data_IF_838165624151
#
_entry.id   IF_838165624151
#
_cell.length_a   1.000
_cell.length_b   1.000
_cell.length_c   1.000
_cell.angle_alpha   90.00
_cell.angle_beta   90.00
_cell.angle_gamma   90.00
#
_symmetry.space_group_name_H-M   'P 1'
#
loop_
_entity.id
_entity.type
_entity.pdbx_description
1 polymer ?
#
# COMPACT_ATOMS: atom_id res chain seq x y z
N UNK A 1 1.97 32.76 -0.50
CA UNK A 1 2.24 31.84 -1.12
C UNK A 1 1.77 29.96 -0.86
N UNK A 2 0.37 29.98 -0.71
CA UNK A 2 -0.01 28.76 -0.19
C UNK A 2 0.82 27.26 -0.33
N UNK A 3 1.23 26.97 0.84
CA UNK A 3 2.03 25.43 1.07
C UNK A 3 0.43 24.58 0.87
N UNK A 4 0.29 23.45 -0.35
CA UNK A 4 -0.59 22.72 -0.87
C UNK A 4 0.07 21.37 -0.26
N UNK A 5 0.90 20.99 0.79
CA UNK A 5 0.95 19.50 1.16
C UNK A 5 -0.09 19.39 1.72
N UNK A 6 -0.98 19.90 1.74
CA UNK A 6 -2.21 19.31 2.70
C UNK A 6 -2.49 17.62 2.52
N UNK A 7 -2.47 17.06 3.59
CA UNK A 7 -2.14 15.68 3.77
C UNK A 7 -3.60 15.21 3.72
N UNK A 8 -3.97 14.64 2.09
CA UNK A 8 -5.50 14.27 2.31
C UNK A 8 -5.32 13.26 2.80
N UNK A 9 -6.50 13.06 3.94
CA UNK A 9 -7.14 11.88 4.52
C UNK A 9 -8.28 10.72 3.27
N UNK A 10 -7.04 10.43 2.89
CA UNK A 10 -7.27 8.84 1.96
C UNK A 10 -7.74 8.03 3.17
N UNK A 11 -8.97 7.16 2.97
CA UNK A 11 -9.09 6.24 3.97
C UNK A 11 -8.85 5.04 3.37
N UNK A 12 -7.74 4.61 4.08
CA UNK A 12 -7.31 3.16 3.93
C UNK A 12 -8.73 2.16 3.65
N UNK A 13 -8.15 1.15 2.09
CA UNK A 13 -9.38 0.01 2.17
C UNK A 13 -8.69 -0.96 2.43
N UNK A 14 -8.83 -1.85 3.42
CA UNK A 14 -8.35 -2.82 3.81
C UNK A 14 -8.90 -4.04 2.54
N UNK A 15 -7.90 -5.29 2.50
CA UNK A 15 -8.76 -6.20 1.86
C UNK A 15 -9.42 -7.46 2.53
N UNK A 16 -9.85 -6.94 3.77
CA UNK A 16 -10.56 -7.63 4.12
C UNK A 16 -12.00 -7.05 4.01
N UNK A 17 -12.12 -5.80 4.28
CA UNK A 17 -13.44 -4.76 3.35
C UNK A 17 -13.27 -5.46 2.07
N UNK A 18 -12.72 -5.53 1.02
CA UNK A 18 -13.33 -5.67 -0.37
C UNK A 18 -13.42 -7.27 -0.53
N UNK A 19 -13.06 -8.34 0.02
CA UNK A 19 -13.22 -9.43 0.81
C UNK A 19 -14.81 -9.30 1.13
N UNK A 20 -15.35 -8.88 2.16
CA UNK A 20 -16.37 -8.81 2.98
C UNK A 20 -17.61 -7.99 1.48
N UNK A 21 -17.17 -6.82 1.19
CA UNK A 21 -18.01 -6.26 -0.07
C UNK A 21 -18.28 -7.20 -1.13
N UNK A 22 -17.27 -8.02 -1.32
CA UNK A 22 -17.70 -8.63 -2.90
C UNK A 22 -18.50 -10.09 -2.62
N UNK A 23 -18.23 -10.66 -1.45
CA UNK A 23 -19.11 -11.83 -0.35
C UNK A 23 -20.25 -11.54 -0.25
N UNK A 24 -20.75 -10.37 -0.25
CA UNK A 24 -21.91 -9.28 0.19
C UNK A 24 -22.97 -10.03 -1.06
N UNK A 25 -24.25 -10.85 -0.71
CA UNK A 25 -25.44 -10.62 -1.35
C UNK A 25 -26.50 -9.76 -1.05
N UNK A 26 -27.62 -9.60 -1.62
CA UNK A 26 -29.10 -9.06 -1.59
C UNK A 26 -29.08 -7.90 -1.90
N UNK A 27 -29.78 -6.92 -1.37
CA UNK A 27 -30.06 -5.83 -2.41
C UNK A 27 -28.83 -4.60 -1.55
N UNK A 28 -28.23 -3.71 -2.27
CA UNK A 28 -26.56 -3.56 -2.10
C UNK A 28 -26.84 -2.47 -2.78
N UNK A 29 -26.34 -0.99 -2.29
CA UNK A 29 -26.22 0.17 -2.86
C UNK A 29 -24.80 0.56 -2.98
N UNK A 30 -24.54 1.06 -3.74
CA UNK A 30 -23.03 1.71 -4.23
C UNK A 30 -23.50 3.15 -4.75
N UNK A 31 -22.33 4.03 -3.99
CA UNK A 31 -22.69 5.41 -4.36
C UNK A 31 -21.51 6.17 -4.53
N UNK A 32 -21.00 6.50 -5.67
CA UNK A 32 -19.90 7.58 -6.15
C UNK A 32 -19.88 8.81 -6.48
N UNK A 33 -19.23 9.57 -5.98
CA UNK A 33 -19.32 11.13 -6.08
C UNK A 33 -17.73 11.51 -6.12
N UNK A 34 -17.87 13.20 -6.44
CA UNK A 34 -16.42 13.71 -6.63
C UNK A 34 -17.04 14.73 -5.80
N UNK A 35 -15.51 14.96 -4.88
CA UNK A 35 -15.44 15.99 -3.74
C UNK A 35 -14.44 16.83 -3.81
N UNK A 36 -14.95 18.37 -3.40
CA UNK A 36 -14.00 19.07 -3.23
C UNK A 36 -13.42 19.25 -1.64
N UNK A 37 -12.06 19.24 -1.70
CA UNK A 37 -11.11 19.57 -0.44
C UNK A 37 -10.91 20.54 0.20
N UNK A 38 -11.75 21.81 -0.43
CA UNK A 38 -11.47 22.95 0.10
C UNK A 38 -12.37 23.95 -1.04
N UNK A 39 -12.68 25.25 -0.10
CA UNK A 39 -13.15 26.25 -0.75
C UNK A 39 -14.74 26.66 -0.70
N UNK A 40 -15.18 27.24 -1.48
CA UNK A 40 -17.30 27.45 -1.43
C UNK A 40 -17.79 25.82 -1.69
N UNK A 41 -17.03 25.27 -2.98
CA UNK A 41 -17.84 23.68 -3.24
C UNK A 41 -17.69 23.04 -2.25
N UNK A 42 -16.88 22.97 -1.16
CA UNK A 42 -16.88 21.81 -0.06
C UNK A 42 -18.67 21.81 0.72
N UNK A 43 -19.06 22.65 0.55
CA UNK A 43 -20.73 22.95 1.00
C UNK A 43 -21.59 22.15 0.07
N UNK A 44 -21.02 22.35 -0.99
CA UNK A 44 -21.60 20.86 -2.21
C UNK A 44 -21.77 19.57 -1.71
N UNK A 45 -20.52 18.96 -1.61
CA UNK A 45 -20.53 17.93 -1.22
C UNK A 45 -21.07 16.97 -0.25
N UNK A 46 -22.03 17.47 0.95
CA UNK A 46 -23.11 16.44 1.63
C UNK A 46 -24.41 16.71 0.70
N UNK A 47 -24.57 18.02 -0.09
CA UNK A 47 -26.02 18.46 -1.02
C UNK A 47 -26.06 17.25 -1.88
N UNK A 48 -24.86 16.89 -2.41
CA UNK A 48 -24.56 15.77 -3.52
C UNK A 48 -24.70 14.83 -3.45
N UNK A 49 -24.08 14.40 -2.59
CA UNK A 49 -24.48 13.04 -1.49
C UNK A 49 -25.52 12.66 -1.24
N UNK A 50 -26.51 13.72 -0.88
CA UNK A 50 -28.12 13.67 -0.10
C UNK A 50 -28.97 13.52 -1.41
N UNK A 51 -28.72 13.87 -2.59
CA UNK A 51 -29.00 13.73 -3.87
C UNK A 51 -28.92 12.43 -4.48
N UNK A 52 -28.10 11.95 -4.33
CA UNK A 52 -28.15 10.49 -4.55
C UNK A 52 -28.23 9.40 -4.00
N UNK A 53 -28.18 9.97 -2.68
CA UNK A 53 -28.74 8.73 -1.68
C UNK A 53 -30.47 8.65 -1.85
N UNK A 54 -31.14 9.92 -2.30
CA UNK A 54 -32.13 10.12 -2.30
C UNK A 54 -32.65 9.06 -4.11
N UNK A 55 -31.68 8.97 -4.48
CA UNK A 55 -31.72 8.56 -5.92
C UNK A 55 -31.66 7.25 -5.76
N UNK A 56 -30.65 6.51 -4.71
CA UNK A 56 -30.54 5.21 -4.32
C UNK A 56 -31.73 4.69 -3.79
N UNK A 57 -32.69 5.41 -3.21
CA UNK A 57 -34.11 5.59 -2.26
C UNK A 57 -34.50 5.10 -3.39
N UNK A 58 -35.03 5.84 -4.36
CA UNK A 58 -35.70 5.56 -5.66
C UNK A 58 -35.78 4.39 -6.50
N UNK A 59 -34.50 4.08 -6.69
CA UNK A 59 -34.01 2.60 -7.18
C UNK A 59 -34.27 1.55 -6.04
N UNK A 60 -34.36 1.74 -4.94
CA UNK A 60 -34.01 0.70 -4.12
C UNK A 60 -35.37 0.06 -3.90
N UNK A 61 -37.09 1.24 -4.17
CA UNK A 61 -38.33 1.19 -3.86
C UNK A 61 -38.75 0.36 -5.47
N UNK A 62 -38.15 1.14 -6.69
CA UNK A 62 -38.20 0.51 -7.53
C UNK A 62 -37.99 -1.14 -8.22
N UNK A 63 -36.89 -1.50 -7.04
CA UNK A 63 -36.53 -3.33 -7.10
C UNK A 63 -37.41 -3.82 -5.92
N UNK A 64 -38.77 -3.13 -5.40
CA UNK A 64 -39.19 -3.50 -4.57
C UNK A 64 -38.91 -4.34 -3.22
N UNK A 65 -37.70 -2.83 -2.72
CA UNK A 65 -37.72 -3.18 -1.13
C UNK A 65 -38.72 -2.68 -0.59
N UNK A 66 -39.06 -2.74 0.45
CA UNK A 66 -40.32 -1.94 1.42
C UNK A 66 -39.95 -0.67 2.10
N UNK A 67 -40.40 0.06 2.56
CA UNK A 67 -39.89 1.46 3.22
C UNK A 67 -39.10 1.15 4.53
N UNK A 68 -39.58 -0.30 5.73
CA UNK A 68 -38.49 -0.64 6.56
C UNK A 68 -37.06 -1.30 6.04
N UNK A 69 -37.42 -1.68 5.05
CA UNK A 69 -35.79 -2.04 4.53
C UNK A 69 -34.84 -1.47 3.76
N UNK A 70 -35.21 -0.04 2.85
CA UNK A 70 -35.12 0.68 2.37
C UNK A 70 -34.54 1.98 3.58
N UNK A 71 -34.93 2.03 4.17
CA UNK A 71 -34.42 2.81 5.60
C UNK A 71 -33.16 1.88 6.62
N UNK A 72 -33.54 0.65 6.69
CA UNK A 72 -32.75 -0.04 6.91
C UNK A 72 -30.86 -0.22 6.38
N UNK A 73 -31.23 0.20 4.93
CA UNK A 73 -30.15 -0.15 4.38
C UNK A 73 -29.69 1.03 4.02
N UNK A 74 -30.01 2.26 4.14
CA UNK A 74 -30.00 3.79 3.75
C UNK A 74 -29.84 4.63 5.13
N UNK A 75 -30.14 4.24 6.17
CA UNK A 75 -30.32 4.89 7.13
C UNK A 75 -28.95 5.37 7.70
N UNK A 76 -27.55 4.49 7.45
CA UNK A 76 -26.24 4.73 8.13
C UNK A 76 -25.99 5.91 7.36
N UNK A 77 -26.58 5.91 5.85
CA UNK A 77 -25.47 7.10 4.99
C UNK A 77 -26.44 8.02 4.58
N UNK A 78 -27.35 8.23 5.38
CA UNK A 78 -28.25 9.43 5.77
C UNK A 78 -27.57 10.06 7.54
N UNK A 79 -27.51 9.12 8.13
CA UNK A 79 -26.78 9.48 9.42
C UNK A 79 -25.26 10.22 9.41
N UNK A 80 -24.69 9.81 8.40
CA UNK A 80 -23.40 10.34 7.69
C UNK A 80 -23.61 11.87 7.23
N UNK A 81 -24.28 12.05 6.47
CA UNK A 81 -24.83 13.88 6.34
C UNK A 81 -24.70 14.48 7.22
N UNK A 82 -25.26 14.00 8.70
CA UNK A 82 -25.56 15.11 9.49
C UNK A 82 -23.54 14.91 10.44
N UNK A 83 -23.01 14.30 9.83
CA UNK A 83 -21.44 14.51 10.36
C UNK A 83 -20.94 15.29 9.76
N UNK A 84 -20.83 16.64 10.27
CA UNK A 84 -19.84 18.33 9.99
C UNK A 84 -18.75 17.75 9.73
N UNK A 85 -17.60 17.18 10.88
CA UNK A 85 -16.32 17.00 10.57
C UNK A 85 -15.58 16.47 9.66
N UNK A 86 -17.22 15.50 9.18
CA UNK A 86 -16.46 14.15 8.33
C UNK A 86 -16.80 15.06 6.74
N UNK A 87 -17.32 15.60 6.53
CA UNK A 87 -17.32 16.53 5.44
C UNK A 87 -16.71 17.62 5.35
N UNK A 88 -16.12 18.14 6.23
CA UNK A 88 -14.79 19.37 6.01
C UNK A 88 -13.70 18.95 6.07
N UNK A 89 -13.38 17.33 5.95
CA UNK A 89 -12.07 16.74 5.91
C UNK A 89 -11.96 15.59 4.34
N UNK A 90 -12.53 16.21 3.54
CA UNK A 90 -12.41 15.07 2.54
C UNK A 90 -11.68 15.68 1.60
N UNK A 91 -11.34 14.00 0.46
CA UNK A 91 -10.41 14.38 -0.13
C UNK A 91 -11.19 14.66 -1.95
N UNK A 92 -10.50 13.89 -2.93
CA UNK A 92 -11.04 13.84 -4.59
C UNK A 92 -12.39 13.22 -5.03
N UNK A 93 -12.92 12.11 -4.44
CA UNK A 93 -14.07 11.57 -4.33
C UNK A 93 -14.20 10.58 -2.96
N UNK A 94 -15.42 10.48 -3.36
CA UNK A 94 -16.52 9.74 -1.82
C UNK A 94 -17.14 7.92 -2.38
N UNK A 95 -16.50 7.19 -2.17
CA UNK A 95 -17.01 5.79 -2.75
C UNK A 95 -18.11 5.32 -1.15
N UNK A 96 -19.39 5.28 -1.27
CA UNK A 96 -20.35 4.81 -0.70
C UNK A 96 -21.24 3.18 -0.49
N UNK A 97 -21.23 2.47 0.51
CA UNK A 97 -21.30 1.12 0.13
C UNK A 97 -22.42 0.95 1.07
N UNK A 98 -24.13 0.22 1.17
CA UNK A 98 -24.79 -0.23 1.70
C UNK A 98 -25.48 -1.01 1.48
N UNK A 99 -26.07 -2.29 2.19
CA UNK A 99 -27.00 -3.37 2.40
C UNK A 99 -26.99 -3.40 3.75
N UNK A 100 -28.06 -4.27 4.04
CA UNK A 100 -28.65 -4.76 5.33
C UNK A 100 -27.75 -5.47 6.35
N UNK A 101 -27.42 -4.83 7.07
CA UNK A 101 -25.90 -4.87 8.40
C UNK A 101 -24.56 -4.39 8.02
N UNK A 102 -24.59 -4.26 6.58
CA UNK A 102 -23.46 -3.70 6.45
C UNK A 102 -23.65 -2.49 5.48
N UNK A 103 -22.04 -1.51 6.07
CA UNK A 103 -21.88 -0.06 5.06
C UNK A 103 -20.60 0.29 5.27
N UNK A 104 -20.12 0.82 4.54
CA UNK A 104 -18.77 1.64 4.33
C UNK A 104 -18.95 2.79 3.22
N UNK A 105 -17.54 3.43 3.99
CA UNK A 105 -18.00 4.94 3.05
C UNK A 105 -15.96 5.12 2.91
N UNK A 106 -15.78 5.57 1.99
CA UNK A 106 -13.99 5.43 2.13
C UNK A 106 -14.04 7.31 0.92
N UNK A 107 -13.22 7.91 1.82
CA UNK A 107 -12.45 9.26 0.70
C UNK A 107 -11.46 8.97 0.35
N UNK A 108 -11.45 9.07 -1.02
CA UNK A 108 -10.52 8.61 -1.76
C UNK A 108 -9.71 10.05 -2.68
N UNK A 109 -7.76 10.03 -2.69
CA UNK A 109 -7.79 10.71 -3.70
C UNK A 109 -7.65 10.46 -5.05
N UNK A 110 -8.80 9.74 -5.76
CA UNK A 110 -8.98 9.52 -7.21
C UNK A 110 -10.68 9.85 -7.34
N UNK A 111 -11.00 10.85 -8.65
CA UNK A 111 -11.70 11.78 -8.53
C UNK A 111 -12.79 10.18 -9.17
N UNK A 112 -14.31 10.79 -9.02
CA UNK A 112 -15.10 9.55 -9.15
C UNK A 112 -16.37 10.01 -9.75
N UNK A 113 -16.90 9.70 -10.73
CA UNK A 113 -18.04 10.54 -11.54
C UNK A 113 -19.27 10.16 -10.08
N UNK A 114 -19.92 11.22 -10.82
CA UNK A 114 -21.64 10.76 -9.71
C UNK A 114 -22.33 9.38 -10.21
N UNK A 115 -22.45 8.99 -9.47
CA UNK A 115 -22.99 7.49 -9.73
C UNK A 115 -23.83 6.58 -8.71
N UNK A 116 -25.15 5.74 -8.93
CA UNK A 116 -25.84 5.28 -7.90
C UNK A 116 -25.90 3.57 -8.72
N UNK A 117 -25.54 2.65 -8.19
CA UNK A 117 -26.04 1.66 -8.27
C UNK A 117 -26.48 0.87 -7.21
N UNK A 118 -28.10 0.19 -7.95
CA UNK A 118 -29.00 -0.30 -6.64
C UNK A 118 -29.14 -2.10 -7.32
N UNK A 119 -28.07 -2.79 -6.74
CA UNK A 119 -28.14 -4.40 -7.47
C UNK A 119 -27.83 -5.63 -6.62
N UNK A 120 -27.95 -6.72 -6.85
CA UNK A 120 -27.60 -8.06 -5.67
C UNK A 120 -26.32 -7.66 -5.24
N UNK A 121 -25.64 -7.09 -5.79
CA UNK A 121 -23.99 -7.40 -5.17
C UNK A 121 -23.29 -5.49 -5.27
N UNK A 122 -22.34 -5.42 -4.81
CA UNK A 122 -21.64 -3.83 -4.62
C UNK A 122 -20.77 -3.85 -5.85
N UNK A 123 -20.50 -2.46 -6.07
CA UNK A 123 -19.41 -2.06 -7.20
C UNK A 123 -17.96 -1.92 -6.80
N UNK A 124 -17.58 -2.72 -6.76
CA UNK A 124 -16.37 -2.93 -5.51
C UNK A 124 -15.05 -2.18 -7.30
N UNK A 125 -14.90 -2.44 -8.22
CA UNK A 125 -13.99 -2.57 -9.58
C UNK A 125 -13.89 -0.65 -9.15
N UNK A 126 -14.60 0.36 -8.83
CA UNK A 126 -14.42 1.91 -8.50
C UNK A 126 -13.07 2.18 -7.51
N UNK A 127 -13.00 1.20 -6.21
CA UNK A 127 -12.32 1.41 -5.22
C UNK A 127 -11.20 0.58 -5.70
N UNK A 128 -11.45 -1.03 -6.18
CA UNK A 128 -9.91 -1.61 -6.34
C UNK A 128 -8.65 -0.50 -6.90
N UNK A 129 -8.19 0.19 -7.58
CA UNK A 129 -7.00 0.69 -7.50
C UNK A 129 -6.50 1.79 -6.19
N UNK A 130 -7.36 2.15 -5.67
CA UNK A 130 -7.21 2.91 -4.33
C UNK A 130 -6.87 1.39 -3.39
N UNK A 131 -7.42 0.82 -3.42
CA UNK A 131 -7.07 -0.56 -2.14
C UNK A 131 -5.86 -1.60 -2.16
N UNK A 132 -5.58 -1.78 -3.89
CA UNK A 132 -4.08 -2.24 -3.91
C UNK A 132 -3.17 -1.55 -4.23
N UNK A 133 -3.13 -0.18 -3.64
CA UNK A 133 -1.83 0.71 -4.18
C UNK A 133 -1.60 1.22 -5.29
N UNK A 134 -2.82 1.15 -6.26
CA UNK A 134 -2.16 1.52 -7.80
C UNK A 134 -1.51 2.71 -7.86
N UNK A 135 -0.22 2.40 -8.45
CA UNK A 135 1.04 3.59 -8.47
C UNK A 135 1.15 4.34 -7.29
N UNK A 136 1.31 3.88 -6.46
CA UNK A 136 1.99 4.12 -4.83
C UNK A 136 3.16 3.22 -4.63
N UNK A 137 4.22 4.13 -4.11
CA UNK A 137 5.32 3.27 -3.98
C UNK A 137 5.88 4.14 -2.54
N UNK A 138 7.08 3.34 -1.68
CA UNK A 138 7.93 3.72 -0.84
C UNK A 138 9.15 4.20 -1.36
N UNK A 139 9.18 5.13 -0.70
CA UNK A 139 10.87 5.89 -0.51
C UNK A 139 11.10 5.70 1.24
N UNK A 140 12.37 4.87 0.59
CA UNK A 140 13.18 4.37 1.64
C UNK A 140 14.85 5.52 2.06
N UNK A 141 14.38 6.41 2.78
CA UNK A 141 15.45 7.40 2.84
C UNK A 141 16.01 6.97 3.66
N UNK A 142 17.80 7.17 3.49
CA UNK A 142 18.32 6.21 4.55
C UNK A 142 20.22 7.21 4.58
N UNK A 143 20.38 7.52 5.47
CA UNK A 143 21.41 8.23 6.03
C UNK A 143 22.11 7.23 6.96
N UNK A 144 23.64 7.47 7.39
CA UNK A 144 23.86 7.11 8.63
C UNK A 144 23.32 8.03 9.97
N UNK A 145 23.13 8.97 9.97
CA UNK A 145 22.29 9.94 10.91
C UNK A 145 20.90 9.92 11.04
N UNK A 146 20.00 9.14 9.87
CA UNK A 146 18.89 9.71 9.75
C UNK A 146 18.20 8.06 8.62
N UNK A 147 17.18 7.58 9.14
CA UNK A 147 16.02 6.98 8.00
C UNK A 147 14.48 7.65 8.41
N UNK A 148 14.25 7.76 7.21
CA UNK A 148 12.94 8.56 6.94
C UNK A 148 12.23 7.05 5.94
N UNK A 149 11.17 6.88 6.54
CA UNK A 149 9.87 5.52 5.36
C UNK A 149 9.09 6.88 4.80
N UNK A 150 8.34 7.06 3.70
CA UNK A 150 7.62 7.48 2.97
C UNK A 150 6.79 6.75 2.00
N UNK A 151 5.73 6.95 2.07
CA UNK A 151 4.34 6.31 1.04
C UNK A 151 4.49 7.44 0.23
N UNK A 152 4.30 7.89 -0.92
CA UNK A 152 4.36 8.29 -2.77
C UNK A 152 2.95 8.00 -3.40
N UNK A 153 2.62 8.98 -3.92
CA UNK A 153 2.08 8.50 -5.03
C UNK A 153 2.61 10.20 -6.06
N UNK A 154 1.78 9.94 -7.42
CA UNK A 154 2.53 10.46 -8.45
C UNK A 154 2.01 12.80 -8.02
N UNK A 155 1.21 12.80 -7.02
CA UNK A 155 1.34 14.24 -6.62
C UNK A 155 1.61 14.31 -5.21
N UNK A 156 1.22 13.18 -4.07
CA UNK A 156 1.52 13.93 -2.97
C UNK A 156 2.61 12.57 -2.12
N UNK A 157 3.49 12.68 -1.14
CA UNK A 157 3.92 12.16 -0.18
C UNK A 157 3.37 12.33 1.36
N UNK A 158 3.39 11.06 2.17
CA UNK A 158 3.61 11.14 3.46
C UNK A 158 4.74 10.19 4.01
N UNK A 159 5.04 10.78 5.61
CA UNK A 159 5.89 9.60 6.12
C UNK A 159 5.03 9.05 6.97
N UNK A 160 5.86 7.70 6.88
CA UNK A 160 5.33 6.51 7.79
C UNK A 160 5.70 6.00 8.63
N UNK A 161 5.21 5.55 10.31
CA UNK A 161 5.69 5.09 11.49
C UNK A 161 6.94 3.96 10.53
N UNK A 162 8.48 4.18 11.87
CA UNK A 162 9.47 3.34 11.73
C UNK A 162 8.80 2.17 11.87
N UNK A 163 8.02 1.56 13.01
CA UNK A 163 8.66 0.53 13.18
C UNK A 163 9.49 0.30 14.11
N UNK A 164 10.16 -1.20 13.24
CA UNK A 164 11.17 -1.71 13.52
C UNK A 164 12.43 -1.22 12.95
N UNK A 165 12.05 -0.50 12.08
CA UNK A 165 13.29 0.16 11.29
C UNK A 165 14.12 1.11 12.16
N UNK A 166 15.32 0.89 12.52
CA UNK A 166 16.64 1.98 13.05
C UNK A 166 16.27 3.26 12.45
N UNK A 167 16.31 3.97 13.55
CA UNK A 167 16.21 6.11 12.89
C UNK A 167 17.76 6.26 12.57
N UNK A 168 18.89 5.75 13.25
CA UNK A 168 20.17 5.74 12.79
C UNK A 168 21.21 4.37 13.02
N UNK A 169 22.26 5.18 12.72
CA UNK A 169 23.29 3.94 13.73
C UNK A 169 23.19 3.99 14.77
N UNK A 170 23.19 5.18 15.31
CA UNK A 170 23.46 5.18 16.71
C UNK A 170 22.39 4.01 17.83
N UNK A 171 20.85 4.42 16.91
CA UNK A 171 19.75 3.71 17.32
C UNK A 171 20.43 2.06 17.85
N UNK A 172 21.12 1.24 16.57
CA UNK A 172 21.58 0.30 16.68
C UNK A 172 22.23 -0.18 17.90
N UNK A 173 23.10 1.11 18.76
CA UNK A 173 24.12 0.91 19.60
C UNK A 173 23.60 0.67 20.82
N UNK A 174 22.12 0.82 21.15
CA UNK A 174 21.80 0.97 22.70
C UNK A 174 21.44 -1.18 22.62
N UNK A 175 21.34 -1.58 22.14
CA UNK A 175 20.97 -3.19 21.79
C UNK A 175 22.44 -3.69 21.87
N UNK A 176 23.62 -3.00 21.93
CA UNK A 176 24.91 -3.96 22.10
C UNK A 176 25.36 -3.26 23.52
N UNK A 177 24.95 -3.20 24.43
CA UNK A 177 25.33 -3.39 25.64
C UNK A 177 26.30 -5.00 26.22
N UNK A 178 27.73 -5.28 26.20
CA UNK A 178 27.90 -6.71 26.38
C UNK A 178 27.55 -7.22 27.51
N UNK A 179 27.08 -7.99 27.92
CA UNK A 179 26.34 -8.79 28.99
C UNK A 179 27.68 -8.45 29.51
N UNK A 180 26.67 -7.98 31.21
CA UNK A 180 27.93 -7.55 32.30
C UNK A 180 28.54 -8.18 32.86
N UNK A 181 29.08 -9.36 32.83
CA UNK A 181 30.69 -10.19 33.03
C UNK A 181 31.76 -9.92 32.60
N UNK A 182 31.56 -8.78 31.53
CA UNK A 182 32.96 -8.32 30.79
C UNK A 182 33.07 -7.22 31.57
N UNK A 183 32.90 -6.18 32.38
CA UNK A 183 33.12 -4.96 33.15
C UNK A 183 34.07 -5.37 34.32
N UNK A 184 34.62 -6.75 34.90
CA UNK A 184 35.20 -6.77 35.93
C UNK A 184 36.84 -7.07 34.83
N UNK A 185 38.07 -6.20 35.35
CA UNK A 185 39.81 -6.68 35.48
C UNK A 185 40.35 -5.13 35.19
N UNK A 186 40.10 -4.37 35.71
CA UNK A 186 40.72 -2.91 36.00
C UNK A 186 40.19 -2.91 37.43
N UNK A 187 40.77 -3.30 38.31
CA UNK A 187 41.06 -2.89 39.58
C UNK A 187 42.63 -2.76 40.07
N UNK A 188 43.05 -1.79 39.97
CA UNK A 188 44.61 -1.59 40.39
C UNK A 188 44.32 -1.96 42.09
N UNK A 189 45.48 -2.94 41.66
CA UNK A 189 46.15 -3.52 42.81
C UNK A 189 47.09 -3.25 43.02
N UNK A 190 47.56 -2.04 43.98
CA UNK A 190 48.88 -1.39 44.65
C UNK A 190 49.28 -2.89 45.37
N UNK A 191 50.53 -3.50 45.16
CA UNK A 191 51.59 -4.09 45.69
C UNK A 191 52.87 -4.75 45.19
N UNK A 192 53.70 -4.77 45.82
CA UNK A 192 55.20 -5.06 45.40
C UNK A 192 55.82 -6.20 45.67
N UNK A 193 56.34 -6.71 44.72
CA UNK A 193 56.61 -8.60 44.76
C UNK A 193 57.78 -8.45 43.66
N UNK A 194 58.23 -8.91 43.62
CA UNK A 194 59.76 -9.62 43.09
C UNK A 194 59.28 -11.11 42.14
N UNK A 195 59.93 -10.98 40.76
CA UNK A 195 60.54 -11.85 40.14
C UNK A 195 59.75 -13.83 40.58
N UNK A 196 59.92 -13.74 38.66
CA UNK A 196 59.42 -15.18 38.53
C UNK A 196 58.77 -15.90 37.27
N UNK A 197 59.28 -16.20 36.26
CA UNK A 197 58.74 -16.87 35.19
C UNK A 197 57.86 -17.64 35.01
N UNK A 198 56.58 -17.53 34.36
CA UNK A 198 56.38 -18.91 33.39
C UNK A 198 54.99 -18.67 32.80
N UNK A 199 55.12 -18.85 30.83
CA UNK A 199 54.30 -19.41 30.53
C UNK A 199 52.47 -19.07 30.60
N UNK A 200 52.10 -18.36 29.47
CA UNK A 200 50.78 -18.97 29.18
C UNK A 200 49.74 -17.46 29.03
N UNK A 201 49.32 -17.17 28.23
CA UNK A 201 48.03 -15.94 28.33
C UNK A 201 47.72 -15.23 27.15
N UNK A 202 47.21 -15.91 26.26
CA UNK A 202 46.15 -14.63 25.21
C UNK A 202 47.21 -13.52 24.37
N UNK A 203 46.85 -13.57 23.43
CA UNK A 203 46.45 -12.38 22.24
C UNK A 203 45.74 -13.08 21.50
N UNK A 204 44.08 -12.98 21.52
CA UNK A 204 43.23 -12.92 20.40
C UNK A 204 43.00 -11.48 19.94
N UNK A 205 44.16 -10.97 19.18
CA UNK A 205 43.88 -9.78 18.47
C UNK A 205 42.74 -9.53 17.27
N UNK A 206 41.72 -8.68 17.84
CA UNK A 206 41.10 -8.21 16.69
C UNK A 206 41.23 -7.10 16.51
N UNK A 207 42.05 -6.96 15.52
CA UNK A 207 42.93 -6.03 14.62
C UNK A 207 41.76 -5.57 13.31
N UNK A 208 40.88 -4.78 13.83
CA UNK A 208 39.75 -3.95 12.85
C UNK A 208 40.53 -2.55 12.78
N UNK A 209 40.75 -2.33 11.38
CA UNK A 209 41.04 -0.65 11.60
C UNK A 209 40.02 0.19 11.41
N UNK A 210 40.06 0.87 11.85
CA UNK A 210 38.63 1.99 12.27
C UNK A 210 37.75 2.22 10.71
N UNK A 211 38.22 1.59 9.86
CA UNK A 211 37.83 1.85 8.80
C UNK A 211 37.00 0.59 8.01
N UNK A 212 37.49 -0.14 8.84
CA UNK A 212 36.68 -2.22 8.37
C UNK A 212 35.65 -1.89 9.42
N UNK A 213 36.05 -1.67 10.78
CA UNK A 213 34.90 -1.65 11.67
C UNK A 213 33.60 -0.27 11.27
N UNK A 214 33.66 0.54 10.56
CA UNK A 214 32.82 1.48 10.05
C UNK A 214 32.21 0.96 9.00
N UNK A 215 32.77 0.13 7.93
CA UNK A 215 32.18 -0.87 6.86
C UNK A 215 31.02 -1.74 7.34
N UNK A 216 31.40 -2.67 8.46
CA UNK A 216 30.65 -3.96 9.46
C UNK A 216 29.98 -3.20 9.92
N UNK A 217 29.82 -1.97 10.15
CA UNK A 217 28.60 -1.24 11.15
C UNK A 217 27.75 -0.56 10.25
N UNK A 218 28.41 -0.38 9.14
CA UNK A 218 27.29 0.00 7.97
C UNK A 218 26.53 -0.75 7.48
N UNK A 219 27.15 -1.94 7.13
CA UNK A 219 26.53 -2.85 6.74
C UNK A 219 25.73 -3.64 7.31
N UNK A 220 25.56 -4.11 9.05
CA UNK A 220 24.76 -4.39 9.88
C UNK A 220 23.32 -3.58 9.89
N UNK A 221 23.36 -2.26 9.65
CA UNK A 221 22.64 -0.73 9.51
C UNK A 221 21.58 -1.19 8.61
N UNK A 222 22.13 -1.05 7.39
CA UNK A 222 21.33 -1.11 5.79
C UNK A 222 21.09 -2.80 6.08
N UNK A 223 21.36 -3.68 6.60
CA UNK A 223 20.53 -4.97 7.04
C UNK A 223 19.17 -4.91 7.82
N UNK A 224 19.44 -4.11 8.79
CA UNK A 224 18.30 -3.86 9.70
C UNK A 224 17.16 -3.01 9.28
N UNK A 225 17.79 -1.79 8.57
CA UNK A 225 16.66 -1.08 7.98
C UNK A 225 15.87 -2.20 7.27
N UNK A 226 16.75 -2.63 5.78
CA UNK A 226 15.88 -3.74 4.77
C UNK A 226 15.05 -4.98 5.39
N UNK A 227 15.63 -5.11 7.05
CA UNK A 227 14.40 -6.04 7.17
C UNK A 227 13.20 -5.66 8.02
N UNK A 228 13.14 -4.52 8.76
CA UNK A 228 12.25 -3.74 9.30
C UNK A 228 11.57 -3.22 7.55
N UNK A 229 11.88 -2.93 7.03
CA UNK A 229 11.11 -2.26 5.12
C UNK A 229 10.76 -4.00 5.10
N UNK A 230 10.99 -5.06 5.07
CA UNK A 230 10.19 -6.04 5.11
C UNK A 230 9.06 -6.38 5.48
N UNK A 231 9.18 -5.82 7.27
CA UNK A 231 8.00 -5.98 7.69
C UNK A 231 7.02 -4.88 7.86
N UNK A 232 7.61 -3.93 6.95
CA UNK A 232 6.44 -3.10 6.62
C UNK A 232 5.62 -3.43 5.23
N UNK A 233 6.32 -4.29 4.63
CA UNK A 233 5.33 -4.90 3.08
C UNK A 233 4.75 -5.79 3.46
N UNK A 234 3.47 -5.80 3.24
CA UNK A 234 1.95 -6.56 3.34
C UNK A 234 2.50 -7.95 2.57
N UNK A 235 1.84 -9.01 2.67
CA UNK A 235 1.90 -10.39 1.94
C UNK A 235 1.30 -9.81 0.63
N UNK A 236 2.04 -10.05 -0.68
CA UNK A 236 1.46 -9.36 -1.79
C UNK A 236 1.56 -8.16 -2.19
N UNK A 237 2.42 -6.99 -1.48
CA UNK A 237 2.74 -5.54 -1.46
C UNK A 237 3.44 -5.71 -2.51
N UNK A 238 2.98 -4.75 -3.51
CA UNK A 238 3.24 -4.72 -5.06
C UNK A 238 3.91 -3.28 -5.09
N UNK A 239 4.08 -2.54 -4.08
CA UNK A 239 4.48 -1.00 -4.21
C UNK A 239 5.58 -1.04 -4.41
N UNK A 240 5.98 -0.15 -5.51
CA UNK A 240 7.73 -0.01 -6.04
C UNK A 240 8.30 0.73 -4.65
N UNK A 241 9.43 0.17 -4.13
CA UNK A 241 9.90 0.90 -3.50
C UNK A 241 11.69 1.38 -4.18
N UNK A 242 11.66 2.37 -3.14
CA UNK A 242 12.96 2.90 -3.92
C UNK A 242 14.04 3.56 -2.92
N UNK A 243 14.99 3.16 -3.13
CA UNK A 243 16.07 4.00 -2.40
C UNK A 243 16.27 5.28 -2.14
N UNK A 244 16.59 6.53 -1.23
CA UNK A 244 16.81 7.74 -1.41
C UNK A 244 18.26 8.22 -0.54
N UNK A 245 19.43 7.95 -1.15
CA UNK A 245 20.62 7.77 -0.53
C UNK A 245 21.45 7.63 -1.02
N UNK A 246 22.83 7.85 -0.77
CA UNK A 246 24.38 7.85 -1.37
C UNK A 246 24.39 6.67 -2.30
N UNK A 247 24.82 6.39 -3.80
CA UNK A 247 24.44 5.30 -4.68
C UNK A 247 25.20 4.10 -4.18
N UNK A 248 26.10 3.98 -3.34
CA UNK A 248 26.91 3.18 -3.11
C UNK A 248 27.00 2.64 -2.17
N UNK A 249 25.52 2.54 -1.29
CA UNK A 249 24.40 1.50 -0.45
C UNK A 249 24.00 0.76 -1.17
N UNK A 250 23.25 1.29 -2.91
CA UNK A 250 22.60 -0.02 -3.59
C UNK A 250 22.54 -1.08 -3.73
N UNK A 251 24.08 -1.44 -3.81
CA UNK A 251 24.28 -2.95 -3.94
C UNK A 251 24.15 -3.75 -2.66
N UNK A 252 24.22 -3.31 -1.18
CA UNK A 252 24.44 -4.26 0.16
C UNK A 252 22.70 -3.83 -0.18
N UNK A 253 22.10 -2.91 -0.01
CA UNK A 253 20.66 -2.94 0.10
C UNK A 253 20.00 -3.88 -0.67
N UNK A 254 20.18 -4.23 -1.63
CA UNK A 254 19.77 -4.84 -2.58
C UNK A 254 20.05 -6.75 -2.38
N UNK A 255 21.18 -6.46 -1.73
CA UNK A 255 21.50 -8.11 -1.17
C UNK A 255 20.82 -7.96 0.15
N UNK A 256 20.43 -7.60 0.95
CA UNK A 256 19.39 -7.26 2.12
C UNK A 256 18.04 -7.36 1.83
N UNK A 257 17.58 -6.49 0.85
CA UNK A 257 15.63 -6.72 0.48
C UNK A 257 15.79 -7.34 -0.61
N UNK A 258 15.09 -8.95 -0.35
CA UNK A 258 14.75 -9.75 -1.19
C UNK A 258 13.25 -9.43 -2.07
N UNK A 259 13.42 -8.01 -2.68
CA UNK A 259 11.95 -7.53 -2.95
C UNK A 259 11.62 -7.62 -4.36
N UNK A 260 10.65 -8.21 -4.76
CA UNK A 260 10.59 -7.91 -6.57
C UNK A 260 10.71 -6.79 -6.84
N UNK A 261 9.85 -5.56 -6.30
CA UNK A 261 9.94 -4.22 -6.82
C UNK A 261 10.37 -3.30 -6.41
N UNK A 262 11.63 -3.54 -5.71
CA UNK A 262 12.87 -2.90 -5.12
C UNK A 262 13.70 -2.21 -6.70
N UNK A 263 13.39 -0.62 -6.68
CA UNK A 263 13.44 -0.44 -8.51
C UNK A 263 15.43 -0.16 -7.87
N UNK A 264 15.84 -0.70 -9.37
CA UNK A 264 17.40 -0.53 -9.29
C UNK A 264 18.47 0.36 -9.22
N UNK A 265 17.67 1.72 -9.73
CA UNK A 265 18.33 3.79 -10.02
C UNK A 265 17.39 3.85 -8.44
N UNK A 266 18.71 4.67 -7.68
CA UNK A 266 18.52 5.21 -6.50
C UNK A 266 18.25 7.04 -6.89
N UNK A 267 17.23 7.29 -5.61
CA UNK A 267 17.17 8.81 -5.36
C UNK A 267 18.38 9.24 -4.97
N UNK A 268 19.40 9.60 -5.86
CA UNK A 268 20.49 10.09 -5.35
C UNK A 268 20.75 11.06 -4.35
N UNK A 269 21.73 11.02 -3.49
CA UNK A 269 21.97 12.11 -2.85
C UNK A 269 21.73 12.04 -1.01
N UNK A 270 22.39 13.15 -0.61
CA UNK A 270 22.31 12.80 1.47
C UNK A 270 20.63 13.36 1.44
N UNK A 271 19.92 12.73 2.05
CA UNK A 271 18.75 12.73 2.23
C UNK A 271 18.17 13.78 3.81
N UNK A 272 19.46 13.75 4.55
CA UNK A 272 19.04 14.53 5.59
C UNK A 272 18.43 15.66 5.53
N UNK A 273 18.95 16.83 5.01
CA UNK A 273 18.49 18.29 4.77
C UNK A 273 17.17 18.22 4.13
N UNK A 274 16.60 16.92 3.17
CA UNK A 274 15.62 17.31 1.98
C UNK A 274 14.40 16.98 2.78
N UNK A 275 13.41 18.51 2.40
CA UNK A 275 12.04 18.38 2.62
C UNK A 275 11.21 17.12 2.25
N UNK A 276 9.96 16.67 3.06
CA UNK A 276 9.53 15.51 1.82
C UNK A 276 9.18 15.53 0.34
N UNK A 277 8.86 16.74 0.55
CA UNK A 277 8.52 17.18 -1.23
C UNK A 277 9.96 17.78 -2.04
N UNK A 278 11.11 17.03 -1.73
CA UNK A 278 12.13 17.23 -2.45
C UNK A 278 12.39 15.83 -2.78
N UNK A 279 12.37 14.99 -1.58
CA UNK A 279 12.36 13.65 -1.87
C UNK A 279 11.75 13.04 -2.41
N UNK A 280 10.09 13.31 -2.74
CA UNK A 280 8.80 12.96 -3.91
C UNK A 280 9.61 13.49 -5.35
N UNK A 281 10.21 14.30 -5.33
CA UNK A 281 10.65 14.74 -6.81
C UNK A 281 11.81 14.23 -6.91
N UNK A 282 12.66 13.64 -6.66
CA UNK A 282 13.98 13.03 -6.60
C UNK A 282 13.21 11.61 -6.99
N UNK A 283 12.13 10.91 -6.06
CA UNK A 283 11.81 9.38 -6.26
C UNK A 283 11.02 9.66 -7.30
N UNK A 284 10.36 10.36 -7.35
CA UNK A 284 9.30 10.37 -8.95
C UNK A 284 10.23 10.14 -9.90
N UNK A 285 11.33 10.95 -10.41
CA UNK A 285 12.07 10.62 -11.66
C UNK A 285 12.54 9.38 -11.87
N UNK A 286 12.52 8.49 -10.82
CA UNK A 286 12.89 7.38 -10.40
C UNK A 286 12.22 6.14 -10.64
N UNK A 287 10.74 6.14 -9.96
CA UNK A 287 9.80 5.47 -10.10
C UNK A 287 8.73 5.57 -11.08
N UNK A 288 9.05 6.78 -12.13
CA UNK A 288 8.39 6.47 -12.74
C UNK A 288 8.10 5.91 -14.06
N UNK A 289 9.26 5.78 -14.71
CA UNK A 289 9.75 5.05 -15.60
C UNK A 289 9.44 3.34 -15.24
N UNK A 290 9.92 3.13 -13.39
CA UNK A 290 9.36 1.89 -12.91
C UNK A 290 8.25 1.31 -13.08
N UNK A 291 7.04 2.18 -13.28
CA UNK A 291 5.70 1.86 -13.14
C UNK A 291 4.95 1.23 -14.59
N UNK A 292 5.84 1.93 -15.54
CA UNK A 292 5.68 0.76 -16.91
C UNK A 292 6.54 -0.05 -17.37
N UNK A 293 7.39 -0.22 -16.86
CA UNK A 293 8.09 -1.71 -16.65
C UNK A 293 7.65 -2.60 -15.52
N UNK A 294 6.71 -2.35 -14.34
CA UNK A 294 5.92 -3.12 -13.57
C UNK A 294 5.03 -3.75 -14.52
N UNK A 295 3.97 -2.64 -15.63
CA UNK A 295 3.40 -2.96 -16.18
C UNK A 295 3.20 -3.78 -17.32
N UNK A 296 4.49 -3.86 -17.79
CA UNK A 296 4.83 -4.30 -19.12
C UNK A 296 5.18 -5.95 -18.71
N UNK A 297 6.05 -6.03 -17.25
CA UNK A 297 5.91 -7.23 -16.98
C UNK A 297 4.73 -8.16 -16.65
N UNK A 298 3.71 -7.30 -16.06
CA UNK A 298 2.45 -8.03 -15.30
C UNK A 298 1.81 -8.49 -16.74
N UNK A 299 1.53 -7.61 -17.88
CA UNK A 299 1.49 -8.07 -18.98
C UNK A 299 2.06 -9.15 -19.70
N UNK A 300 3.59 -9.22 -19.95
CA UNK A 300 4.12 -10.35 -20.24
C UNK A 300 3.90 -11.49 -19.29
N UNK A 301 3.72 -11.41 -18.24
CA UNK A 301 3.51 -12.40 -17.51
C UNK A 301 2.07 -13.36 -17.78
N UNK A 302 0.74 -12.36 -17.89
CA UNK A 302 0.10 -12.91 -18.06
C UNK A 302 0.07 -13.76 -19.60
N UNK A 303 0.42 -13.24 -20.77
CA UNK A 303 0.70 -13.67 -22.21
C UNK A 303 1.25 -14.63 -22.03
N UNK A 304 2.23 -15.04 -21.40
CA UNK A 304 2.95 -16.40 -21.09
C UNK A 304 1.85 -17.44 -20.40
N UNK A 305 1.25 -17.02 -19.29
CA UNK A 305 0.15 -17.97 -18.62
C UNK A 305 -1.27 -18.06 -20.32
N UNK A 306 -1.34 -16.95 -21.06
CA UNK A 306 -2.21 -17.58 -22.22
C UNK A 306 -1.41 -18.52 -22.35
N UNK A 307 -0.59 -19.06 -22.90
CA UNK A 307 0.26 -19.88 -23.98
C UNK A 307 0.78 -21.16 -23.64
N UNK A 308 0.70 -20.78 -22.35
CA UNK A 308 0.70 -21.89 -21.45
C UNK A 308 -0.69 -22.89 -21.16
N UNK A 309 -2.11 -22.09 -21.45
CA UNK A 309 -2.81 -22.50 -21.25
C UNK A 309 -3.30 -22.37 -19.63
N UNK A 310 -2.73 -21.59 -18.94
CA UNK A 310 -3.18 -21.73 -17.44
C UNK A 310 -3.44 -19.74 -17.08
N UNK A 311 -4.02 -19.33 -17.93
CA UNK A 311 -5.20 -18.17 -17.85
C UNK A 311 -6.62 -18.17 -18.47
N UNK A 312 -7.35 -17.22 -17.98
CA UNK A 312 -8.55 -16.44 -18.34
C UNK A 312 -8.07 -15.65 -18.83
N UNK A 313 -8.82 -14.98 -19.97
CA UNK A 313 -9.03 -14.08 -20.61
C UNK A 313 -10.40 -13.38 -21.42
N UNK A 314 -10.86 -12.18 -20.01
CA UNK A 314 -12.09 -11.49 -20.60
C UNK A 314 -13.43 -13.03 -19.45
N UNK A 315 -14.44 -12.26 -19.36
CA UNK A 315 -15.16 -13.34 -18.76
C UNK A 315 -15.70 -13.43 -17.29
N UNK A 316 -16.29 -12.04 -16.84
CA UNK A 316 -16.27 -12.59 -15.43
C UNK A 316 -17.15 -13.42 -14.82
N UNK A 317 -18.38 -14.24 -15.43
CA UNK A 317 -18.63 -15.48 -14.86
C UNK A 317 -17.52 -16.10 -14.65
N UNK A 318 -16.74 -16.48 -15.82
CA UNK A 318 -15.67 -17.52 -15.52
C UNK A 318 -14.90 -17.15 -14.62
N UNK A 319 -14.22 -15.88 -14.65
CA UNK A 319 -13.26 -15.75 -13.82
C UNK A 319 -13.98 -16.43 -12.21
N UNK A 320 -14.93 -15.79 -11.66
CA UNK A 320 -15.84 -15.52 -10.92
C UNK A 320 -16.45 -17.19 -10.40
N UNK A 321 -15.97 -17.70 -11.59
CA UNK A 321 -16.49 -19.61 -10.81
C UNK A 321 -14.90 -20.16 -10.61
N UNK A 322 -13.96 -19.60 -11.33
CA UNK A 322 -12.53 -20.15 -11.20
C UNK A 322 -11.84 -19.09 -9.53
N UNK A 323 -12.38 -18.22 -9.32
CA UNK A 323 -11.90 -17.55 -7.75
C UNK A 323 -12.97 -18.41 -6.69
N UNK A 324 -14.32 -19.26 -6.73
CA UNK A 324 -14.77 -19.93 -6.02
C UNK A 324 -13.93 -20.80 -5.89
N UNK A 325 -13.55 -21.64 -6.79
CA UNK A 325 -12.73 -23.03 -6.80
C UNK A 325 -11.44 -22.64 -6.02
N UNK A 326 -10.88 -21.33 -5.92
CA UNK A 326 -9.72 -21.00 -5.36
C UNK A 326 -8.60 -21.29 -6.19
N UNK A 327 -8.66 -21.57 -7.47
CA UNK A 327 -7.93 -21.43 -8.86
C UNK A 327 -6.97 -19.85 -9.48
N UNK A 328 -7.42 -18.62 -9.28
CA UNK A 328 -7.09 -17.84 -9.07
C UNK A 328 -5.73 -17.75 -8.51
N UNK A 329 -4.70 -17.05 -8.92
CA UNK A 329 -3.15 -16.78 -8.30
C UNK A 329 -3.89 -15.44 -8.56
N UNK A 330 -3.60 -14.63 -9.38
CA UNK A 330 -4.09 -13.69 -9.62
C UNK A 330 -4.88 -12.55 -10.67
N UNK A 331 -5.87 -12.42 -9.94
CA UNK A 331 -6.62 -11.33 -11.31
C UNK A 331 -6.04 -10.07 -11.58
N UNK A 332 -5.86 -9.80 -13.07
CA UNK A 332 -5.34 -8.68 -13.63
C UNK A 332 -6.92 -7.77 -14.14
N UNK A 333 -7.27 -6.73 -13.81
CA UNK A 333 -8.50 -5.78 -14.43
C UNK A 333 -7.47 -4.39 -15.06
N UNK A 334 -8.00 -3.94 -16.34
CA UNK A 334 -7.67 -3.01 -16.92
C UNK A 334 -8.08 -1.73 -16.02
N UNK A 335 -7.51 -0.72 -16.33
CA UNK A 335 -7.73 0.90 -15.04
C UNK A 335 -9.07 1.22 -16.06
N UNK A 336 -9.57 0.94 -17.01
CA UNK A 336 -10.67 1.58 -18.13
C UNK A 336 -11.60 0.42 -17.50
N UNK A 337 -11.46 -0.24 -16.68
CA UNK A 337 -12.40 -1.36 -16.36
C UNK A 337 -12.82 -1.37 -14.81
N UNK A 338 -11.81 -0.17 -14.42
CA UNK A 338 -12.03 0.04 -12.74
C UNK A 338 -13.25 1.16 -12.83
N UNK A 339 -14.01 1.77 -13.96
CA UNK A 339 -15.10 2.91 -14.08
C UNK A 339 -16.29 2.39 -13.23
N UNK A 340 -16.94 3.75 -12.49
CA UNK A 340 -18.20 3.14 -12.24
C UNK A 340 -19.31 3.84 -13.29
N UNK A 341 -19.29 3.96 -14.39
CA UNK A 341 -19.95 3.83 -15.29
C UNK A 341 -20.33 2.99 -15.65
N UNK A 342 -20.23 1.52 -15.42
CA UNK A 342 -21.03 0.69 -15.53
C UNK A 342 -21.68 -0.39 -14.19
N UNK A 343 -22.95 -0.94 -14.32
CA UNK A 343 -23.58 -1.53 -12.87
C UNK A 343 -22.38 -2.85 -12.93
N UNK A 344 -22.43 -3.25 -11.63
CA UNK A 344 -21.63 -4.01 -11.09
C UNK A 344 -21.97 -6.07 -11.66
N UNK A 345 -20.88 -5.94 -11.74
CA UNK A 345 -21.25 -7.44 -12.96
C UNK A 345 -20.01 -8.71 -11.96
N UNK A 346 -20.11 -9.85 -12.62
CA UNK A 346 -19.51 -11.33 -11.85
C UNK A 346 -18.31 -10.87 -11.69
N UNK A 347 -17.68 -9.95 -12.07
CA UNK A 347 -16.32 -9.42 -11.67
C UNK A 347 -16.27 -8.88 -10.14
N UNK A 348 -17.17 -8.25 -9.66
CA UNK A 348 -16.93 -7.73 -8.62
C UNK A 348 -17.17 -8.45 -7.54
N UNK A 349 -17.75 -9.40 -7.44
CA UNK A 349 -18.08 -10.49 -7.05
C UNK A 349 -16.39 -11.73 -6.93
N UNK A 350 -15.70 -11.45 -7.98
CA UNK A 350 -14.67 -12.09 -8.23
C UNK A 350 -13.75 -11.27 -7.15
N UNK A 351 -13.83 -10.89 -7.79
CA UNK A 351 -12.21 -9.32 -6.71
C UNK A 351 -12.46 -9.78 -5.50
N UNK A 352 -13.56 -9.95 -4.62
CA UNK A 352 -13.71 -10.30 -3.10
C UNK A 352 -13.57 -11.58 -2.90
N UNK A 353 -13.84 -13.02 -3.90
CA UNK A 353 -13.62 -14.25 -3.95
C UNK A 353 -12.26 -14.21 -3.97
N UNK A 354 -11.17 -13.78 -4.95
CA UNK A 354 -9.94 -14.24 -5.27
C UNK A 354 -9.05 -13.51 -4.06
N UNK A 355 -9.45 -12.51 -3.57
CA UNK A 355 -9.09 -11.78 -1.80
C UNK A 355 -8.86 -12.56 -0.87
N UNK A 356 -10.07 -13.42 -0.68
CA UNK A 356 -11.02 -14.53 0.07
C UNK A 356 -10.04 -15.48 0.17
N UNK A 357 -9.52 -15.92 -1.06
CA UNK A 357 -8.88 -17.73 -1.47
C UNK A 357 -7.52 -17.47 -1.67
N UNK A 358 -6.84 -15.70 -0.94
CA UNK A 358 -5.32 -15.63 -0.71
C UNK A 358 -4.99 -15.47 -2.41
N UNK A 359 -5.84 -14.83 -3.59
CA UNK A 359 -5.08 -14.42 -4.89
C UNK A 359 -5.02 -13.14 -4.49
N UNK A 360 -4.09 -12.46 -5.59
CA UNK A 360 -4.42 -11.03 -5.57
C UNK A 360 -5.09 -10.50 -6.89
N UNK A 361 -5.25 -9.48 -6.58
CA UNK A 361 -6.01 -8.28 -7.95
C UNK A 361 -4.97 -7.09 -7.79
N UNK A 362 -4.91 -6.67 -9.12
CA UNK A 362 -3.40 -6.25 -9.90
C UNK A 362 -4.30 -5.33 -11.11
N UNK A 363 -4.27 -3.76 -10.69
CA UNK A 363 -4.30 -3.26 -12.00
C UNK A 363 -3.33 -2.98 -13.05
N UNK A 364 -3.82 -2.78 -14.11
CA UNK A 364 -2.68 -2.69 -15.30
C UNK A 364 -3.37 -1.84 -15.88
N UNK A 365 -2.61 -0.77 -17.26
CA UNK A 365 -2.69 -0.47 -18.01
C UNK A 365 -3.46 -0.52 -19.32
N UNK A 366 -3.21 -2.08 -19.47
CA UNK A 366 -3.29 -2.82 -20.77
C UNK A 366 -3.32 -4.18 -19.99
N UNK A 367 -4.03 -5.15 -21.09
CA UNK A 367 -3.79 -6.87 -21.27
C UNK A 367 -4.01 -7.53 -23.12
N UNK A 368 -2.99 -8.15 -22.54
CA UNK A 368 -2.95 -9.11 -24.63
C UNK A 368 -4.39 -9.14 -24.78
N UNK A 369 -4.47 -9.37 -26.37
CA UNK A 369 -5.70 -9.50 -26.76
C UNK A 369 -6.87 -8.42 -26.28
N UNK A 370 -6.44 -7.32 -26.25
CA UNK A 370 -7.33 -5.93 -26.11
C UNK A 370 -8.27 -6.52 -24.46
N UNK A 371 -8.36 -7.48 -24.08
CA UNK A 371 -9.35 -7.59 -22.68
C UNK A 371 -9.04 -6.88 -21.60
N UNK A 372 -10.34 -6.36 -21.49
CA UNK A 372 -10.83 -5.40 -19.80
C UNK A 372 -10.19 -6.11 -18.74
N UNK A 373 -9.89 -8.10 -18.47
CA UNK A 373 -9.90 -8.06 -17.17
C UNK A 373 -9.55 -9.81 -17.86
N UNK A 374 -8.95 -9.98 -17.01
CA UNK A 374 -8.45 -11.68 -17.12
C UNK A 374 -7.47 -11.98 -15.76
N UNK A 375 -7.23 -13.54 -15.53
CA UNK A 375 -7.10 -14.29 -14.44
C UNK A 375 -5.50 -15.18 -15.06
N UNK A 376 -4.97 -15.28 -13.95
CA UNK A 376 -4.16 -16.17 -13.80
C UNK A 376 -4.08 -17.45 -12.96
N UNK A 377 -4.07 -18.66 -13.44
CA UNK A 377 -4.40 -19.87 -12.63
C UNK A 377 -3.29 -20.53 -12.25
N UNK A 378 -3.23 -20.65 -10.79
CA UNK A 378 -2.13 -21.73 -9.71
C UNK A 378 -2.08 -22.88 -10.45
N UNK A 379 -2.84 -23.52 -10.98
CA UNK A 379 -2.24 -24.70 -12.02
C UNK A 379 -3.62 -25.08 -12.95
#
# INVERSE_FOLDING_TARGET
MADPIRTAEADPIPYADLTELGGTTGRAVSIFLPTARGGAEVRENPIRAKSLIKEAEAQLRAHGATGEETDEILGPLVTLLEDDPYWNSMADGLAMFAAKGIWRAYRLTTDLPEAVHVSDRFALRPIVPAAVGDRTFLVVAVSQNKVRLLEGTASTIRELDLGSIPASVDDMAGDTQPPPHQQQRFSAGAGAGHAGSTAGGGVVHSHGTGAEVGDVQLEKFLRQVAHGVEEVLEPNDRRLVVLAAVAEYMPRFREFLKYENLVDEVAAGNPDALSPGDLHDRAWKVVQPAFGRLAERDAERFGDAIGAGRAIAGGGSDILKAAQEARIERLLITRRRCGADHGPDDLDSAIGQVLATSGSVIVVDSLPQDVSEGAILRF
#
